data_IF_800175759106
#
_entry.id   IF_800175759106
#
_cell.length_a   1.000
_cell.length_b   1.000
_cell.length_c   1.000
_cell.angle_alpha   90.00
_cell.angle_beta   90.00
_cell.angle_gamma   90.00
#
_symmetry.space_group_name_H-M   'P 1'
#
loop_
_entity.id
_entity.type
_entity.pdbx_description
1 polymer ?
#
# COMPACT_ATOMS: atom_id res chain seq x y z
N UNK A 1 -3.40 4.85 -10.53
CA UNK A 1 -3.07 3.87 -9.90
C UNK A 1 -2.17 4.77 -8.80
N UNK A 2 -1.84 4.29 -7.68
CA UNK A 2 -0.90 5.06 -6.52
C UNK A 2 0.90 5.17 -6.55
N UNK A 3 0.95 5.98 -7.45
CA UNK A 3 2.38 5.97 -7.59
C UNK A 3 3.27 6.08 -6.66
N UNK A 4 2.53 6.98 -5.81
CA UNK A 4 3.67 7.06 -4.06
C UNK A 4 3.48 5.88 -3.58
N UNK A 5 2.89 4.70 -3.43
CA UNK A 5 3.01 3.87 -3.01
C UNK A 5 3.99 2.86 -3.93
N UNK A 6 3.78 2.53 -5.08
CA UNK A 6 4.73 2.21 -5.65
C UNK A 6 5.89 2.64 -6.07
N UNK A 7 6.41 3.72 -6.02
CA UNK A 7 7.57 4.76 -5.63
C UNK A 7 7.89 3.95 -4.17
N UNK A 8 7.68 4.14 -3.15
CA UNK A 8 7.58 3.76 -2.06
C UNK A 8 8.40 2.67 -1.27
N UNK A 9 7.23 1.41 -1.69
CA UNK A 9 7.78 0.09 -2.37
C UNK A 9 8.92 -0.40 -2.79
N UNK A 10 9.73 0.13 -4.32
CA UNK A 10 10.83 0.68 -4.78
C UNK A 10 12.06 1.13 -4.05
N UNK A 11 11.61 1.92 -3.79
CA UNK A 11 12.58 2.58 -2.71
C UNK A 11 13.04 1.26 -1.47
N UNK A 12 12.18 0.63 -1.35
CA UNK A 12 12.20 -0.36 -0.07
C UNK A 12 13.20 -1.56 -0.96
N UNK A 13 13.29 -1.29 -1.90
CA UNK A 13 13.88 -2.94 -2.77
C UNK A 13 12.78 -3.86 -2.39
N UNK A 14 11.15 -3.71 -1.89
CA UNK A 14 10.27 -4.93 -2.22
C UNK A 14 9.40 -5.22 -2.95
N UNK A 15 8.79 -6.66 -3.34
CA UNK A 15 8.63 -6.61 -4.49
C UNK A 15 6.68 -6.85 -3.96
N UNK A 16 5.78 -6.65 -5.07
CA UNK A 16 4.36 -7.02 -4.07
C UNK A 16 4.01 -8.31 -3.41
N UNK A 17 5.29 -9.42 -3.98
CA UNK A 17 4.76 -10.13 -3.27
C UNK A 17 5.76 -10.28 -1.79
N UNK A 18 6.65 -9.67 -1.36
CA UNK A 18 7.01 -9.85 0.07
C UNK A 18 6.22 -8.87 0.92
N UNK A 19 5.52 -7.73 -0.08
CA UNK A 19 4.62 -7.15 0.96
C UNK A 19 3.40 -7.43 1.27
N UNK A 20 2.85 -8.49 0.30
CA UNK A 20 1.68 -8.83 0.48
C UNK A 20 1.78 -10.03 1.91
N UNK A 21 3.07 -10.86 1.68
CA UNK A 21 3.30 -11.78 2.44
C UNK A 21 3.71 -11.18 4.00
N UNK A 22 4.00 -10.12 4.24
CA UNK A 22 4.84 -9.38 5.31
C UNK A 22 3.40 -9.07 6.01
N UNK A 23 2.15 -8.31 5.03
CA UNK A 23 0.91 -8.05 5.50
C UNK A 23 -0.42 -9.04 5.62
N UNK A 24 0.20 -9.95 5.58
CA UNK A 24 -0.60 -11.71 5.27
C UNK A 24 -2.08 -11.33 4.76
N UNK A 25 -1.53 -11.07 3.32
CA UNK A 25 -2.74 -10.94 2.12
C UNK A 25 -1.95 -11.37 1.10
N UNK A 26 -3.43 -11.43 -0.02
CA UNK A 26 -2.98 -12.18 -0.97
C UNK A 26 -2.09 -10.99 -1.71
N UNK A 27 -1.23 -11.63 -2.77
CA UNK A 27 -0.49 -10.43 -3.93
C UNK A 27 -1.27 -9.56 -4.70
N UNK A 28 -2.45 -10.51 -4.92
CA UNK A 28 -3.55 -9.52 -6.10
C UNK A 28 -4.66 -8.45 -4.99
N UNK A 29 -4.48 -8.88 -4.09
CA UNK A 29 -5.23 -7.75 -3.18
C UNK A 29 -4.16 -6.53 -3.09
N UNK A 30 -3.00 -7.01 -2.60
CA UNK A 30 -2.13 -5.74 -2.56
C UNK A 30 -1.81 -4.54 -3.94
N UNK A 31 -2.19 -5.67 -5.02
CA UNK A 31 -1.75 -5.18 -6.43
C UNK A 31 -2.96 -4.18 -6.85
N UNK A 32 -4.26 -4.56 -5.71
CA UNK A 32 -5.40 -3.93 -6.26
C UNK A 32 -5.54 -2.23 -5.66
N UNK A 33 -4.86 -2.77 -4.40
CA UNK A 33 -4.41 -1.24 -3.31
C UNK A 33 -3.36 -0.36 -4.01
N UNK A 34 -2.73 -1.18 -4.74
CA UNK A 34 -1.22 -0.10 -5.29
C UNK A 34 -2.25 0.32 -7.04
N UNK A 35 -2.89 -0.23 -7.70
CA UNK A 35 -3.52 0.12 -8.76
C UNK A 35 -4.95 1.44 -7.89
N UNK A 36 -5.43 1.52 -7.02
CA UNK A 36 -6.63 2.51 -6.17
C UNK A 36 -7.68 1.43 -6.80
N UNK A 37 -7.72 0.53 -7.17
CA UNK A 37 -9.09 -0.07 -7.62
C UNK A 37 -9.87 -0.62 -5.92
N UNK A 38 -8.98 -1.14 -5.03
CA UNK A 38 -9.53 -0.90 -3.87
C UNK A 38 -8.77 -0.34 -2.51
N UNK A 39 -9.88 0.35 -1.73
CA UNK A 39 -9.33 0.85 -0.15
C UNK A 39 -8.40 -0.16 0.68
N UNK A 40 -7.72 -0.15 1.12
CA UNK A 40 -7.24 -1.00 2.41
C UNK A 40 -7.90 -0.80 3.38
N UNK A 41 -8.27 -1.60 4.75
CA UNK A 41 -9.32 -1.02 5.95
C UNK A 41 -8.25 -0.52 6.56
N UNK A 42 -8.39 0.32 7.91
CA UNK A 42 -7.79 1.23 8.38
C UNK A 42 -6.84 0.14 9.29
N UNK A 43 -6.75 -1.00 9.67
CA UNK A 43 -5.90 -2.22 9.93
C UNK A 43 -4.60 -2.32 9.15
N UNK A 44 -5.22 -2.38 8.09
CA UNK A 44 -4.02 -3.11 6.67
C UNK A 44 -3.50 -1.66 6.24
N UNK A 45 -4.02 -0.46 6.22
CA UNK A 45 -3.36 0.81 5.93
C UNK A 45 -2.51 1.27 6.78
N UNK A 46 -2.66 0.83 8.17
CA UNK A 46 -1.78 1.00 9.75
C UNK A 46 -0.71 0.39 9.19
N UNK A 47 -0.83 -1.00 8.51
CA UNK A 47 0.43 -2.07 8.77
C UNK A 47 1.26 -1.62 7.05
N UNK A 48 0.55 -1.29 6.09
CA UNK A 48 1.21 -0.96 4.87
C UNK A 48 1.96 0.16 5.47
N UNK A 49 1.39 1.63 6.12
CA UNK A 49 2.21 2.45 6.45
C UNK A 49 3.37 2.49 7.53
N UNK A 50 3.53 1.34 8.33
CA UNK A 50 4.23 0.98 9.01
C UNK A 50 5.67 0.27 8.53
N UNK A 51 4.97 -0.25 7.29
CA UNK A 51 6.23 -1.20 6.59
C UNK A 51 6.90 -0.22 5.36
N UNK A 52 5.84 1.01 5.20
CA UNK A 52 6.41 1.25 3.66
C UNK A 52 6.97 2.80 4.32
N UNK A 53 7.25 3.00 5.58
CA UNK A 53 7.09 4.52 6.40
C UNK A 53 6.48 5.69 5.87
N UNK A 54 5.36 5.90 5.60
CA UNK A 54 4.07 6.30 4.76
C UNK A 54 2.96 6.18 6.05
N UNK A 55 2.31 7.73 6.32
CA UNK A 55 1.14 8.23 6.28
C UNK A 55 0.39 7.32 6.21
N UNK A 56 -0.44 6.43 7.19
CA UNK A 56 -1.44 5.50 6.43
C UNK A 56 -2.77 6.60 5.79
N UNK A 57 -3.01 7.66 6.79
CA UNK A 57 -3.80 8.19 6.38
C UNK A 57 -4.45 8.83 4.89
N UNK A 58 -2.80 8.55 3.86
CA UNK A 58 -2.70 8.72 2.59
C UNK A 58 -3.23 7.85 1.94
N UNK A 59 -3.97 7.03 2.25
CA UNK A 59 -5.03 5.96 1.92
C UNK A 59 -6.46 6.71 1.97
N UNK A 60 -7.13 7.18 2.85
CA UNK A 60 -8.29 8.16 2.75
C UNK A 60 -8.11 9.53 2.46
N UNK A 61 -7.29 9.98 2.69
CA UNK A 61 -6.90 11.55 2.44
C UNK A 61 -7.41 11.61 0.69
N UNK A 62 -8.90 12.31 1.11
CA UNK A 62 -9.51 12.49 -0.85
C UNK A 62 -8.59 13.50 -1.41
N UNK A 63 -7.67 14.28 -0.84
CA UNK A 63 -7.21 15.37 -1.76
C UNK A 63 -5.62 15.26 -2.26
N UNK A 64 -6.03 15.15 -3.90
CA UNK A 64 -5.35 16.12 -4.85
C UNK A 64 -5.08 15.62 -6.24
N UNK A 65 -6.27 16.19 -7.43
CA UNK A 65 -6.38 15.62 -8.29
C UNK A 65 -7.09 14.61 -8.88
#
# INVERSE_FOLDING_TARGET
MRDWLREKRSTLNLTQEQVAKKLNVSRAHYTQIELGQRNPSPKLAQSIGQLLDVPWTRFFNKDAN
#
